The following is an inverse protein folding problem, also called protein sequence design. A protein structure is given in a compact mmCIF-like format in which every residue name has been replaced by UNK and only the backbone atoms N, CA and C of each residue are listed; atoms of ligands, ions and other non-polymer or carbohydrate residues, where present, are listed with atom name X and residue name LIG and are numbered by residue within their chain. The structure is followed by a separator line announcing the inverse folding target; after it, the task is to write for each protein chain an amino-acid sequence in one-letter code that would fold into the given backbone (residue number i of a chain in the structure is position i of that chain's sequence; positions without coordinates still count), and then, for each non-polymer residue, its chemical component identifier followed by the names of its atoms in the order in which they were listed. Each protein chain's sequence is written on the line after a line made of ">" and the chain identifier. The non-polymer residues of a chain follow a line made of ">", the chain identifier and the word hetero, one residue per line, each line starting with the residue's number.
data_IF_906901577430
#
_entry.id   IF_906901577430
#
_cell.length_a   1.000
_cell.length_b   1.000
_cell.length_c   1.000
_cell.angle_alpha   90.00
_cell.angle_beta   90.00
_cell.angle_gamma   90.00
#
_symmetry.space_group_name_H-M   'P 1'
#
loop_
_entity.id
_entity.type
_entity.pdbx_description
1 polymer ?
#
# COMPACT_ATOMS: atom_id res chain seq x y z
N UNK A 1 82.55 -2.50 -2.24
CA UNK A 1 81.22 -1.08 -1.97
C UNK A 1 80.74 -1.07 -3.39
N UNK A 2 79.14 -1.68 -3.60
CA UNK A 2 78.36 -0.74 -4.47
C UNK A 2 76.62 -1.31 -4.42
N UNK A 3 76.15 -0.94 -3.52
CA UNK A 3 74.89 -1.42 -3.41
C UNK A 3 73.76 -2.24 -3.35
N UNK A 4 73.13 -2.34 -2.51
CA UNK A 4 71.51 -3.17 -1.99
C UNK A 4 70.60 -2.30 -2.78
N UNK A 5 69.77 -2.77 -3.27
CA UNK A 5 68.25 -2.66 -3.29
C UNK A 5 67.81 -2.55 -4.50
N UNK A 6 67.03 -4.23 -4.51
CA UNK A 6 65.18 -3.44 -5.13
C UNK A 6 64.55 -5.10 -4.56
N UNK A 7 63.60 -4.85 -3.69
CA UNK A 7 62.05 -5.01 -2.83
C UNK A 7 61.50 -5.73 -3.80
N UNK A 8 61.27 -6.75 -2.55
CA UNK A 8 59.93 -7.31 -2.38
C UNK A 8 58.91 -6.29 -3.16
N UNK A 9 57.83 -7.15 -3.79
CA UNK A 9 55.83 -6.94 -3.71
C UNK A 9 55.76 -8.00 -5.11
N UNK A 10 54.11 -8.74 -4.48
CA UNK A 10 53.55 -8.92 -3.41
C UNK A 10 52.24 -9.78 -3.65
N UNK A 11 52.28 -10.88 -3.28
CA UNK A 11 51.08 -11.78 -3.46
C UNK A 11 49.52 -11.31 -3.43
N UNK A 12 49.18 -11.54 -4.18
CA UNK A 12 47.31 -11.51 -4.11
C UNK A 12 46.60 -12.67 -5.28
N UNK A 13 46.54 -13.56 -4.80
CA UNK A 13 45.47 -14.23 -5.66
C UNK A 13 44.03 -13.87 -5.28
N UNK A 14 43.53 -13.73 -6.16
CA UNK A 14 41.99 -12.93 -6.15
C UNK A 14 40.83 -14.15 -5.49
N UNK A 15 40.72 -14.07 -4.74
CA UNK A 15 39.50 -14.66 -4.10
C UNK A 15 38.20 -14.01 -4.10
N UNK A 16 37.42 -14.52 -5.23
CA UNK A 16 36.27 -14.15 -5.62
C UNK A 16 35.31 -14.92 -4.61
N UNK A 17 35.22 -13.69 -3.44
CA UNK A 17 33.89 -13.89 -2.69
C UNK A 17 32.71 -13.53 -3.28
N UNK A 18 32.07 -14.16 -3.41
CA UNK A 18 30.61 -14.02 -4.04
C UNK A 18 29.84 -13.54 -3.07
N UNK A 19 29.99 -12.51 -2.50
CA UNK A 19 28.97 -12.11 -1.44
C UNK A 19 27.65 -12.29 -1.98
N UNK A 20 26.42 -13.13 -1.57
CA UNK A 20 25.38 -12.99 -1.64
C UNK A 20 24.70 -11.88 -0.94
N UNK A 21 24.41 -10.86 -1.22
CA UNK A 21 23.67 -9.50 -0.47
C UNK A 21 22.67 -9.88 -0.41
N UNK A 22 22.15 -10.71 0.61
CA UNK A 22 21.19 -10.70 1.07
C UNK A 22 20.73 -9.71 1.80
N UNK A 23 19.55 -8.94 0.95
CA UNK A 23 19.00 -8.24 1.04
C UNK A 23 18.09 -7.47 2.07
N UNK A 24 18.94 -7.57 2.96
CA UNK A 24 18.35 -6.28 4.53
C UNK A 24 16.90 -5.82 4.19
N UNK A 25 15.63 -6.61 4.24
CA UNK A 25 14.25 -5.91 4.20
C UNK A 25 14.81 -4.62 5.33
N UNK A 26 15.02 -3.38 4.68
CA UNK A 26 14.56 -2.30 5.46
C UNK A 26 13.47 -1.93 6.12
N UNK A 27 13.70 -1.80 7.56
CA UNK A 27 12.73 -1.60 7.93
C UNK A 27 11.39 -1.04 7.50
N UNK A 28 10.42 -0.89 7.50
CA UNK A 28 9.25 0.06 6.95
C UNK A 28 8.98 0.79 7.52
N UNK A 29 9.15 2.32 7.28
CA UNK A 29 8.84 3.17 7.86
C UNK A 29 7.64 3.75 7.98
N UNK A 30 6.84 4.01 9.32
CA UNK A 30 5.59 3.83 9.29
C UNK A 30 5.30 5.41 8.60
N UNK A 31 5.95 6.39 9.12
CA UNK A 31 5.78 7.55 8.38
C UNK A 31 5.93 7.46 6.71
N UNK A 32 6.20 6.71 5.94
CA UNK A 32 6.24 6.53 4.60
C UNK A 32 5.17 5.85 4.24
N UNK A 33 4.27 5.38 4.82
CA UNK A 33 3.20 4.32 4.47
C UNK A 33 2.02 5.30 4.57
N UNK A 34 2.26 5.91 6.00
CA UNK A 34 1.69 6.75 6.37
C UNK A 34 0.89 8.47 5.13
N UNK A 35 2.27 8.90 4.58
CA UNK A 35 2.44 9.89 3.56
C UNK A 35 1.82 9.14 2.52
N UNK A 36 1.87 8.10 1.96
CA UNK A 36 1.69 6.97 1.05
C UNK A 36 -0.02 7.36 0.93
N UNK A 37 -0.36 7.17 2.03
CA UNK A 37 -1.81 6.87 1.65
C UNK A 37 -2.23 7.79 1.80
N UNK A 38 -1.88 8.95 2.40
CA UNK A 38 -2.73 10.38 2.23
C UNK A 38 -2.47 11.09 1.01
N UNK A 39 -1.69 10.92 0.01
CA UNK A 39 -1.37 11.27 -1.25
C UNK A 39 -2.47 10.12 -1.78
N UNK A 40 -2.81 9.48 -1.49
CA UNK A 40 -4.21 8.62 -2.67
C UNK A 40 -5.12 9.42 -2.15
N UNK A 41 -5.63 9.57 -0.77
CA UNK A 41 -7.02 10.54 -0.38
C UNK A 41 -6.72 11.31 -1.07
N UNK A 42 -5.81 11.83 -1.21
CA UNK A 42 -5.52 13.44 -2.24
C UNK A 42 -5.76 13.47 -3.42
N UNK A 43 -5.10 12.37 -4.39
CA UNK A 43 -6.01 12.35 -5.44
C UNK A 43 -6.81 12.00 -5.60
N UNK A 44 -8.01 10.89 -4.92
CA UNK A 44 -9.45 11.04 -4.61
C UNK A 44 -10.12 11.94 -4.33
N UNK A 45 -9.89 13.03 -3.61
CA UNK A 45 -10.51 14.80 -3.08
C UNK A 45 -10.37 15.12 -4.57
N UNK A 46 -9.07 15.40 -5.04
CA UNK A 46 -8.76 16.18 -6.11
C UNK A 46 -9.60 16.13 -7.87
N UNK A 47 -10.58 14.20 -7.33
CA UNK A 47 -11.17 14.21 -8.80
C UNK A 47 -10.13 13.59 -9.65
N UNK A 48 -8.93 13.26 -9.00
CA UNK A 48 -7.62 13.05 -10.06
C UNK A 48 -7.35 11.08 -10.04
N UNK A 49 -9.00 10.29 -10.62
CA UNK A 49 -8.99 9.24 -10.72
C UNK A 49 -8.14 7.97 -11.72
N UNK A 50 -7.47 8.55 -12.61
CA UNK A 50 -6.96 8.08 -12.98
C UNK A 50 -5.47 7.95 -12.70
N UNK A 51 -5.08 8.98 -11.61
CA UNK A 51 -3.51 8.62 -11.67
C UNK A 51 -3.54 8.21 -9.92
N UNK A 52 -5.19 7.67 -9.53
CA UNK A 52 -5.76 7.22 -8.13
C UNK A 52 -5.15 6.15 -8.62
N UNK A 53 -6.08 5.26 -9.86
CA UNK A 53 -6.09 4.16 -10.40
C UNK A 53 -4.53 3.59 -10.12
N UNK A 54 -3.47 4.12 -11.04
CA UNK A 54 -2.39 3.38 -10.47
C UNK A 54 -1.67 3.50 -9.28
N UNK A 55 -2.30 4.54 -8.41
CA UNK A 55 -2.29 4.08 -6.78
C UNK A 55 -2.77 3.25 -5.88
N UNK A 56 -3.40 2.38 -6.82
CA UNK A 56 -4.37 1.11 -6.40
C UNK A 56 -3.74 -0.34 -6.55
N UNK A 57 -3.61 -1.30 -5.95
CA UNK A 57 -3.05 -2.11 -6.72
C UNK A 57 -4.31 -2.93 -6.84
N UNK A 58 -3.96 -4.20 -7.98
CA UNK A 58 -5.08 -4.60 -9.03
C UNK A 58 -5.53 -5.91 -8.26
N UNK A 59 -5.19 -6.34 -7.14
CA UNK A 59 -6.31 -6.67 -6.39
C UNK A 59 -7.78 -6.68 -6.03
N UNK A 60 -8.31 -7.45 -6.85
CA UNK A 60 -9.59 -6.79 -7.42
C UNK A 60 -10.22 -6.57 -8.72
N UNK A 61 -10.57 -7.23 -9.71
CA UNK A 61 -10.81 -6.90 -10.70
C UNK A 61 -11.44 -5.32 -11.09
N UNK A 62 -11.88 -5.37 -12.67
CA UNK A 62 -12.32 -3.70 -13.03
C UNK A 62 -11.09 -3.15 -13.95
N UNK A 63 -12.10 -2.84 -14.80
CA UNK A 63 -11.29 -1.80 -15.68
C UNK A 63 -10.82 -0.28 -15.04
N UNK A 64 -10.08 0.33 -15.73
CA UNK A 64 -9.92 2.44 -15.31
C UNK A 64 -11.18 2.83 -15.82
N UNK A 65 -11.59 2.78 -16.30
CA UNK A 65 -12.98 3.56 -16.21
C UNK A 65 -13.90 3.11 -15.20
N UNK A 66 -13.90 2.06 -14.84
CA UNK A 66 -15.07 1.62 -14.25
C UNK A 66 -14.90 2.04 -12.81
N UNK A 67 -13.45 1.66 -12.68
CA UNK A 67 -12.78 2.61 -11.39
C UNK A 67 -13.19 4.40 -11.38
N UNK A 68 -12.82 4.70 -12.16
CA UNK A 68 -13.21 6.31 -12.10
C UNK A 68 -14.82 6.64 -11.81
N UNK A 69 -15.46 5.98 -12.78
CA UNK A 69 -17.36 6.17 -13.01
C UNK A 69 -17.31 5.92 -11.20
N UNK A 70 -16.95 4.73 -11.14
CA UNK A 70 -17.75 4.71 -9.29
C UNK A 70 -17.27 6.08 -7.97
N UNK A 71 -15.58 6.23 -8.15
CA UNK A 71 -15.76 7.14 -7.51
C UNK A 71 -16.27 8.52 -7.85
N UNK A 72 -16.27 9.04 -9.06
CA UNK A 72 -16.73 10.06 -9.60
C UNK A 72 -18.59 10.36 -8.95
N UNK A 73 -18.97 8.77 -8.99
CA UNK A 73 -20.49 9.19 -8.81
C UNK A 73 -21.20 8.59 -6.97
N UNK A 74 -19.37 8.76 -7.10
CA UNK A 74 -19.47 8.35 -5.09
C UNK A 74 -20.41 9.60 -4.07
N UNK A 75 -21.05 8.86 -3.25
CA UNK A 75 -21.69 10.29 -2.69
C UNK A 75 -20.92 11.10 -1.66
N UNK A 76 -19.44 10.13 -1.23
CA UNK A 76 -19.00 10.91 -0.32
C UNK A 76 -17.19 10.85 -1.15
N UNK A 77 -16.52 11.79 -0.40
CA UNK A 77 -15.17 11.87 -0.98
C UNK A 77 -14.39 12.00 0.44
N UNK A 78 -12.85 12.04 0.23
CA UNK A 78 -12.31 11.90 1.54
C UNK A 78 -12.38 13.61 2.01
N UNK A 79 -12.14 14.17 2.90
CA UNK A 79 -12.39 15.39 4.18
C UNK A 79 -11.07 16.13 3.17
N UNK A 80 -11.02 17.21 3.60
CA UNK A 80 -9.42 18.27 3.38
C UNK A 80 -8.85 17.84 4.64
N UNK A 81 -7.23 17.95 4.36
CA UNK A 81 -6.92 18.41 5.45
C UNK A 81 -6.24 17.48 6.67
N UNK A 82 -6.35 17.86 8.00
CA UNK A 82 -6.30 17.14 8.90
C UNK A 82 -7.36 16.28 8.89
N UNK A 83 -8.82 16.41 8.87
CA UNK A 83 -9.86 15.85 9.15
C UNK A 83 -9.79 14.31 8.08
N UNK A 84 -9.13 14.29 7.28
CA UNK A 84 -8.85 13.10 6.34
C UNK A 84 -8.33 12.27 6.71
N UNK A 85 -7.48 12.10 7.42
CA UNK A 85 -7.21 10.37 8.05
C UNK A 85 -6.36 11.06 9.76
N UNK A 86 -6.99 10.22 10.90
CA UNK A 86 -7.01 10.72 11.83
C UNK A 86 -6.61 9.19 12.55
N UNK A 87 -6.24 9.10 14.07
CA UNK A 87 -5.99 7.80 14.98
C UNK A 87 -4.92 7.03 14.05
N UNK A 88 -3.99 7.27 13.56
CA UNK A 88 -3.28 6.08 12.56
C UNK A 88 -2.55 5.29 13.10
N UNK A 89 -2.52 3.70 12.76
CA UNK A 89 -1.81 2.92 13.10
C UNK A 89 -1.34 1.62 12.14
N UNK A 90 -0.11 2.03 11.83
CA UNK A 90 0.46 0.75 10.97
C UNK A 90 0.91 -0.12 11.64
N UNK A 91 0.03 -1.80 10.63
CA UNK A 91 0.38 -3.14 11.03
C UNK A 91 0.90 -3.71 10.25
N UNK A 92 2.54 -3.66 10.34
CA UNK A 92 3.29 -4.86 9.36
C UNK A 92 2.98 -5.62 9.27
N UNK A 93 2.42 -6.94 8.02
CA UNK A 93 2.02 -7.72 8.21
C UNK A 93 3.19 -8.88 6.97
N UNK A 94 3.88 -7.90 6.37
CA UNK A 94 5.51 -8.46 5.96
C UNK A 94 6.27 -7.28 5.12
N UNK A 95 7.37 -7.64 4.74
CA UNK A 95 8.06 -6.64 3.87
C UNK A 95 7.42 -5.70 3.19
N UNK A 96 6.22 -6.43 1.90
CA UNK A 96 6.16 -5.64 1.37
C UNK A 96 4.81 -5.28 1.46
N UNK A 97 4.07 -5.54 3.01
CA UNK A 97 2.23 -5.32 2.96
C UNK A 97 2.04 -4.87 4.43
N UNK A 98 1.25 -3.91 4.06
CA UNK A 98 0.74 -3.49 5.72
C UNK A 98 -0.40 -2.81 5.66
N UNK A 99 -1.18 -3.09 6.80
CA UNK A 99 -1.97 -2.69 6.88
C UNK A 99 -2.62 -1.54 7.78
N UNK A 100 -3.01 -0.72 7.41
CA UNK A 100 -3.16 0.62 8.23
C UNK A 100 -4.43 1.33 8.40
N UNK A 101 -4.64 0.76 10.17
CA UNK A 101 -6.12 0.85 10.91
C UNK A 101 -6.33 2.76 11.12
N UNK A 102 -7.04 3.33 10.94
CA UNK A 102 -7.67 5.12 11.01
C UNK A 102 -9.10 5.55 10.84
N UNK A 103 -9.09 6.26 11.37
CA UNK A 103 -10.06 7.25 11.43
C UNK A 103 -10.15 7.98 9.81
N UNK A 104 -11.13 7.75 9.40
CA UNK A 104 -11.12 8.72 7.84
C UNK A 104 -12.67 9.35 8.11
N UNK A 105 -12.22 10.79 7.64
CA UNK A 105 -12.92 12.36 7.39
C UNK A 105 -13.89 12.20 5.94
N UNK A 106 -14.77 11.90 6.11
CA UNK A 106 -15.40 11.63 4.75
C UNK A 106 -16.77 12.87 4.91
N UNK A 107 -16.29 13.69 3.36
CA UNK A 107 -17.56 14.55 3.27
C UNK A 107 -18.40 14.77 2.83
N UNK A 108 -19.73 14.91 2.03
CA UNK A 108 -20.45 14.40 0.82
C UNK A 108 -21.90 13.94 1.87
N UNK A 109 -22.06 13.49 2.88
CA UNK A 109 -23.10 13.16 4.02
C UNK A 109 -24.15 14.19 4.79
N UNK A 110 -25.42 14.28 4.71
CA UNK A 110 -25.69 15.25 5.68
C UNK A 110 -25.51 15.41 6.71
N UNK A 111 -24.89 16.51 7.27
CA UNK A 111 -24.54 17.08 8.39
C UNK A 111 -22.90 17.02 8.28
N UNK A 112 -22.20 17.27 7.31
CA UNK A 112 -20.88 17.97 7.16
C UNK A 112 -20.14 16.68 7.01
N UNK A 113 -18.34 16.82 7.88
CA UNK A 113 -17.71 15.76 7.48
C UNK A 113 -18.22 14.53 8.51
N UNK A 114 -18.01 13.14 8.01
CA UNK A 114 -18.26 12.38 9.39
C UNK A 114 -17.07 11.13 8.96
N UNK A 115 -16.71 10.74 9.97
CA UNK A 115 -15.73 10.01 10.58
C UNK A 115 -16.33 7.95 10.38
N UNK A 116 -15.13 7.49 9.25
CA UNK A 116 -15.43 5.70 9.28
C UNK A 116 -14.15 5.46 9.77
N UNK A 117 -13.77 4.47 10.92
CA UNK A 117 -12.92 3.75 11.46
C UNK A 117 -12.67 2.67 10.88
N UNK A 118 -11.67 2.45 9.99
CA UNK A 118 -11.35 1.15 9.35
C UNK A 118 -10.02 0.42 8.88
N UNK A 119 -9.91 -0.52 8.60
CA UNK A 119 -8.40 -0.62 7.96
C UNK A 119 -8.33 -0.63 6.51
N UNK A 120 -7.06 -0.34 5.87
CA UNK A 120 -6.86 0.18 4.78
C UNK A 120 -5.65 -0.83 4.52
N UNK A 121 -5.46 -2.07 3.58
CA UNK A 121 -4.59 -2.49 2.75
C UNK A 121 -3.72 -2.23 2.09
N UNK A 122 -2.54 -1.66 2.08
CA UNK A 122 -1.39 -1.52 1.36
C UNK A 122 -0.33 -2.36 0.87
N UNK A 123 -0.01 -2.33 -0.36
CA UNK A 123 1.38 -3.71 -0.77
C UNK A 123 2.25 -2.87 -1.34
N UNK A 124 3.70 -2.95 -1.10
CA UNK A 124 4.54 -2.02 -2.31
C UNK A 124 4.46 -3.00 -3.58
N UNK A 125 4.10 -2.35 -4.55
CA UNK A 125 4.77 -2.67 -5.76
C UNK A 125 5.78 -1.72 -6.59
N UNK A 126 6.41 -2.25 -7.15
CA UNK A 126 7.46 -1.59 -7.91
C UNK A 126 7.99 -0.46 -7.20
N UNK A 127 8.64 -0.24 -5.53
CA UNK A 127 8.82 -0.10 -5.04
C UNK A 127 7.83 1.04 -4.43
N UNK A 128 6.63 1.42 -4.94
CA UNK A 128 5.77 2.15 -4.67
C UNK A 128 4.82 1.65 -3.69
N UNK A 129 4.18 2.37 -2.58
CA UNK A 129 2.93 2.09 -1.89
C UNK A 129 1.61 2.02 -2.48
N UNK A 130 1.06 1.00 -2.24
CA UNK A 130 -0.10 0.49 -3.15
C UNK A 130 -1.52 0.05 -2.25
N UNK A 131 -2.50 1.20 -2.51
CA UNK A 131 -3.69 0.83 -1.69
C UNK A 131 -4.94 0.15 -2.37
N UNK A 132 -4.93 -0.79 -1.19
CA UNK A 132 -6.30 -2.26 -2.10
C UNK A 132 -7.27 -1.63 -2.81
N UNK A 133 -7.69 -1.59 -4.06
CA UNK A 133 -8.84 -0.86 -4.73
C UNK A 133 -9.93 -1.24 -4.22
N UNK A 134 -10.23 -2.71 -3.41
CA UNK A 134 -11.58 -2.83 -2.87
C UNK A 134 -11.86 -1.96 -1.72
N UNK A 135 -10.92 -1.72 -1.21
CA UNK A 135 -10.88 -0.82 0.57
C UNK A 135 -10.81 0.50 0.12
N UNK A 136 -10.60 1.08 -0.96
CA UNK A 136 -10.43 2.33 -1.26
C UNK A 136 -12.28 2.51 -2.10
N UNK A 137 -12.88 1.60 -2.67
CA UNK A 137 -14.11 1.77 -3.10
C UNK A 137 -15.18 1.48 -2.21
N UNK A 138 -14.72 0.79 -1.11
CA UNK A 138 -15.61 0.46 0.46
C UNK A 138 -15.60 1.33 0.78
N UNK A 139 -14.54 2.26 0.93
CA UNK A 139 -14.47 3.51 1.90
C UNK A 139 -15.13 4.69 1.12
N UNK A 140 -15.31 4.62 -0.37
CA UNK A 140 -16.64 5.29 -1.01
C UNK A 140 -17.74 4.82 -0.72
N UNK A 141 -17.95 3.86 -0.25
CA UNK A 141 -19.17 3.37 0.22
C UNK A 141 -19.94 2.46 -0.34
N UNK A 142 -19.15 2.05 -2.04
CA UNK A 142 -19.64 0.94 -2.43
C UNK A 142 -19.87 -0.43 -1.43
N UNK A 143 -20.81 -1.35 -1.87
CA UNK A 143 -20.74 -2.55 -1.07
C UNK A 143 -19.33 -3.18 -1.68
N UNK A 144 -18.89 -3.30 -0.67
CA UNK A 144 -18.23 -5.04 -0.94
C UNK A 144 -18.82 -5.85 -1.50
N UNK A 145 -18.72 -6.44 -2.92
CA UNK A 145 -18.96 -7.95 -2.79
C UNK A 145 -18.13 -9.00 -2.01
N UNK A 146 -19.19 -9.50 -1.08
CA UNK A 146 -19.12 -10.44 0.07
C UNK A 146 -19.04 -11.92 -1.12
N UNK A 147 -17.66 -11.98 -0.99
CA UNK A 147 -17.82 -13.59 -1.37
C UNK A 147 -17.69 -14.40 -0.12
N UNK A 148 -19.16 -14.92 -0.23
CA UNK A 148 -19.99 -15.68 0.95
C UNK A 148 -18.79 -16.84 0.22
N UNK A 149 -17.94 -17.54 1.29
CA UNK A 149 -17.46 -18.84 1.40
C UNK A 149 -18.89 -19.84 1.30
N UNK A 150 -19.38 -20.75 0.62
CA UNK A 150 -20.20 -21.64 0.82
C UNK A 150 -19.62 -22.74 0.99
N UNK A 151 -20.02 -23.11 2.72
CA UNK A 151 -19.48 -23.89 3.05
C UNK A 151 -20.17 -25.73 2.48
N UNK A 152 -19.70 -25.70 1.39
CA UNK A 152 -20.16 -27.40 1.04
C UNK A 152 -20.06 -28.29 2.51
N UNK A 153 -20.81 -28.47 3.12
CA UNK A 153 -21.80 -29.43 3.92
C UNK A 153 -21.56 -30.86 3.04
N UNK A 154 -20.23 -31.51 3.21
CA UNK A 154 -20.56 -33.26 2.71
C UNK A 154 -21.27 -34.20 3.16
N UNK A 155 -22.19 -34.38 2.47
CA UNK A 155 -22.87 -35.52 2.82
C UNK A 155 -22.21 -36.49 2.87
N UNK A 156 -22.25 -37.31 4.35
CA UNK A 156 -22.03 -38.52 4.90
C UNK A 156 -22.76 -38.65 5.26
N UNK A 157 -23.73 -40.13 4.82
CA UNK A 157 -24.50 -40.65 5.39
C UNK A 157 -24.06 -42.31 6.14
N UNK A 158 -24.83 -42.61 6.91
CA UNK A 158 -25.03 -44.20 6.51
C UNK A 158 -26.01 -44.37 5.74
#
# INVERSE_FOLDING_TARGET
>A
MTLIRLTLFLTAVLATTHAFAARQATPVAESEVRLALESILDLWRDGNYDALYERTSITGGGSREAFARRLAGASRRPACCWEKMQEVRVMVRGTDSVSVRASFGLEGGPGGTNHVTRAIRLVREDGVWKASRADILALAGEKRATYRYVKQEGNAGP
#
